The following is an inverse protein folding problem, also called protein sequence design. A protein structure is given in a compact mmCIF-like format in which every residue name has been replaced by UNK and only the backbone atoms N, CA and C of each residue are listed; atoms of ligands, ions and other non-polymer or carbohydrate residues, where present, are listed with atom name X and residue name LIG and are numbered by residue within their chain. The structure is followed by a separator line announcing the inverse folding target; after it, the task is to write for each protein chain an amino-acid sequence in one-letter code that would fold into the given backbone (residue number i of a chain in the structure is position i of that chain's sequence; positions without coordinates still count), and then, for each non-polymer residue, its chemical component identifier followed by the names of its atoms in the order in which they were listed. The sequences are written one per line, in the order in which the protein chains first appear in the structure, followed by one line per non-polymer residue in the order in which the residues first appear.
data_IF_074331770408
#
_entry.id   IF_074331770408
#
_cell.length_a   1.000
_cell.length_b   1.000
_cell.length_c   1.000
_cell.angle_alpha   90.00
_cell.angle_beta   90.00
_cell.angle_gamma   90.00
#
_symmetry.space_group_name_H-M   'P 1'
#
loop_
_entity.id
_entity.type
_entity.pdbx_description
1 polymer ?
#
# COMPACT_ATOMS: atom_id res chain seq x y z
N UNK A 1 -3.31 25.66 -18.83
CA UNK A 1 -3.04 24.31 -18.16
C UNK A 1 -2.51 23.26 -18.58
N UNK A 2 -1.51 22.79 -18.14
CA UNK A 2 -0.51 21.48 -18.01
C UNK A 2 -1.00 20.85 -17.71
N UNK A 3 -1.37 19.48 -18.27
CA UNK A 3 -2.21 18.55 -17.51
C UNK A 3 -0.97 17.57 -17.54
N UNK A 4 -0.55 17.62 -16.15
CA UNK A 4 -0.21 16.48 -15.56
C UNK A 4 -0.86 15.38 -15.61
N UNK A 5 -1.01 14.52 -16.60
CA UNK A 5 -1.15 12.64 -16.59
C UNK A 5 -0.04 12.52 -15.52
N UNK A 6 -0.42 11.37 -14.66
CA UNK A 6 0.17 11.23 -13.69
C UNK A 6 1.39 10.13 -14.71
N UNK A 7 2.28 10.63 -14.79
CA UNK A 7 3.43 10.05 -15.72
C UNK A 7 4.07 8.44 -15.79
N UNK A 8 3.62 8.27 -14.11
CA UNK A 8 3.83 6.87 -13.62
C UNK A 8 3.06 5.82 -14.31
N UNK A 9 1.54 6.32 -14.53
CA UNK A 9 0.54 5.66 -15.00
C UNK A 9 0.37 4.98 -16.15
N UNK A 10 1.13 5.90 -16.89
CA UNK A 10 1.02 5.83 -18.85
C UNK A 10 2.61 4.75 -19.29
N UNK A 11 3.67 5.19 -18.01
CA UNK A 11 4.65 4.07 -18.30
C UNK A 11 4.36 2.82 -17.97
N UNK A 12 3.53 2.47 -16.88
CA UNK A 12 3.75 1.00 -16.07
C UNK A 12 2.76 0.70 -17.39
N UNK A 13 1.86 1.56 -17.88
CA UNK A 13 0.56 0.88 -18.51
C UNK A 13 1.17 0.12 -19.63
N UNK A 14 2.14 0.43 -20.05
CA UNK A 14 2.72 -0.12 -21.85
C UNK A 14 3.34 -1.82 -21.55
N UNK A 15 3.70 -1.95 -19.99
CA UNK A 15 3.97 -3.24 -19.91
C UNK A 15 2.65 -4.72 -20.22
N UNK A 16 1.28 -3.82 -19.27
CA UNK A 16 0.18 -4.32 -19.50
C UNK A 16 -0.37 -4.19 -20.82
N UNK A 17 0.07 -3.52 -21.58
CA UNK A 17 -0.38 -3.64 -23.22
C UNK A 17 0.40 -4.33 -24.24
N UNK A 18 1.96 -4.46 -23.85
CA UNK A 18 2.61 -5.23 -24.57
C UNK A 18 1.80 -6.79 -24.54
N UNK A 19 1.30 -7.11 -23.58
CA UNK A 19 0.89 -8.33 -23.13
C UNK A 19 1.58 -9.73 -22.62
N UNK A 20 3.05 -9.29 -22.50
CA UNK A 20 3.90 -10.49 -21.50
C UNK A 20 3.26 -10.33 -20.21
N UNK A 21 2.90 -12.06 -19.99
CA UNK A 21 2.10 -12.05 -18.83
C UNK A 21 2.43 -11.94 -17.35
N UNK A 22 4.08 -11.99 -17.12
CA UNK A 22 4.48 -12.16 -15.89
C UNK A 22 5.03 -10.87 -15.70
N UNK A 23 5.60 -9.57 -16.79
CA UNK A 23 5.65 -8.25 -16.68
C UNK A 23 4.49 -7.11 -16.18
N UNK A 24 3.05 -8.10 -17.31
CA UNK A 24 1.55 -7.82 -16.72
C UNK A 24 1.04 -7.72 -15.93
N UNK A 25 1.28 -9.22 -14.85
CA UNK A 25 1.42 -8.99 -13.44
C UNK A 25 1.93 -8.55 -12.64
N UNK A 26 3.41 -8.25 -12.65
CA UNK A 26 4.15 -7.45 -12.08
C UNK A 26 3.77 -6.01 -11.99
N UNK A 27 3.85 -5.32 -13.60
CA UNK A 27 2.91 -3.89 -13.67
C UNK A 27 1.41 -3.76 -12.61
N UNK A 28 0.59 -5.04 -12.82
CA UNK A 28 -0.33 -4.24 -12.10
C UNK A 28 -0.32 -4.11 -10.85
N UNK A 29 0.71 -5.07 -9.99
CA UNK A 29 1.11 -5.26 -8.60
C UNK A 29 1.57 -3.28 -8.48
N UNK A 30 2.70 -3.46 -8.88
CA UNK A 30 3.08 -1.93 -8.86
C UNK A 30 2.11 -0.56 -8.99
N UNK A 31 1.76 -0.77 -10.29
CA UNK A 31 0.62 0.40 -10.47
C UNK A 31 -0.37 0.40 -9.32
N UNK A 32 -0.88 -0.99 -8.25
CA UNK A 32 -1.85 -0.83 -7.73
C UNK A 32 -1.04 -0.21 -6.10
N UNK A 33 0.25 -0.83 -6.35
CA UNK A 33 1.07 -0.38 -4.80
C UNK A 33 1.40 1.10 -4.83
N UNK A 34 1.64 1.81 -6.21
CA UNK A 34 1.99 3.30 -6.22
C UNK A 34 0.55 4.05 -6.22
N UNK A 35 -0.28 3.62 -6.66
CA UNK A 35 -1.78 3.80 -6.80
C UNK A 35 -2.30 4.04 -5.27
N UNK A 36 -2.34 3.25 -4.81
CA UNK A 36 -2.47 2.96 -2.95
C UNK A 36 -1.67 4.25 -2.19
N UNK A 37 -0.71 4.66 -2.96
CA UNK A 37 -0.14 6.15 -1.80
C UNK A 37 -0.32 7.36 -2.41
N UNK A 38 -0.59 7.65 -3.81
CA UNK A 38 -1.24 8.46 -4.34
C UNK A 38 -2.85 8.86 -3.88
N UNK A 39 -3.32 7.88 -3.41
CA UNK A 39 -5.03 7.95 -2.53
C UNK A 39 -4.72 8.82 -1.68
N UNK A 40 -3.24 8.42 -0.92
CA UNK A 40 -3.40 8.50 0.47
C UNK A 40 -2.89 10.50 0.11
N UNK A 41 -2.52 10.52 -0.76
CA UNK A 41 -1.86 11.95 -1.33
C UNK A 41 -0.38 11.75 -1.24
N UNK A 42 0.15 10.65 -1.07
CA UNK A 42 1.88 10.63 -0.74
C UNK A 42 2.33 10.58 -2.08
N UNK A 43 3.21 11.05 -1.93
CA UNK A 43 4.32 10.76 -3.98
C UNK A 43 5.25 10.03 -3.88
N UNK A 44 5.86 9.24 -4.62
CA UNK A 44 6.71 8.26 -4.75
C UNK A 44 8.04 8.77 -5.59
N UNK A 45 9.01 8.51 -4.89
CA UNK A 45 10.25 9.23 -6.14
C UNK A 45 10.43 8.31 -7.56
N UNK A 46 11.02 9.14 -8.48
CA UNK A 46 11.69 8.75 -9.19
C UNK A 46 12.27 7.55 -9.42
N UNK A 47 13.46 7.31 -8.32
CA UNK A 47 14.64 6.18 -7.96
C UNK A 47 13.27 5.00 -7.95
N UNK A 48 11.91 4.89 -7.16
CA UNK A 48 10.69 3.97 -6.99
C UNK A 48 10.56 3.14 -8.54
N UNK A 49 10.42 4.42 -9.13
CA UNK A 49 9.60 4.19 -10.29
C UNK A 49 10.51 3.50 -11.70
N UNK A 50 12.04 4.03 -11.67
CA UNK A 50 12.90 3.22 -12.19
C UNK A 50 13.52 1.60 -11.63
N UNK A 51 13.01 1.72 -10.28
CA UNK A 51 13.34 0.44 -9.48
C UNK A 51 12.16 -0.50 -9.91
N UNK A 52 10.77 0.01 -10.13
CA UNK A 52 10.03 -0.90 -10.52
C UNK A 52 10.01 -1.60 -12.04
N UNK A 53 10.82 -0.61 -13.18
CA UNK A 53 10.83 -1.12 -14.23
C UNK A 53 11.69 -1.83 -14.06
N UNK A 54 13.09 -1.69 -13.62
CA UNK A 54 13.55 -2.96 -13.95
C UNK A 54 13.14 -4.12 -12.97
N UNK A 55 12.49 -4.52 -11.82
CA UNK A 55 11.40 -5.61 -11.27
C UNK A 55 10.62 -5.99 -12.63
N UNK A 56 9.83 -5.52 -13.01
CA UNK A 56 9.15 -5.73 -13.98
C UNK A 56 9.49 -6.81 -15.09
N UNK A 57 10.40 -6.02 -15.55
CA UNK A 57 11.69 -6.30 -16.58
C UNK A 57 12.67 -7.56 -16.36
N UNK A 58 12.40 -8.06 -15.15
CA UNK A 58 12.98 -9.10 -14.44
C UNK A 58 14.57 -9.11 -14.41
N UNK A 59 15.08 -7.90 -14.86
CA UNK A 59 16.59 -7.23 -14.24
C UNK A 59 16.96 -7.18 -12.96
N UNK A 60 15.89 -7.72 -11.79
CA UNK A 60 15.84 -7.58 -10.40
C UNK A 60 15.29 -8.67 -9.85
N UNK A 61 15.06 -9.16 -8.38
CA UNK A 61 13.83 -9.96 -7.89
C UNK A 61 13.36 -8.16 -6.71
N UNK A 62 11.91 -8.66 -6.17
CA UNK A 62 11.82 -8.11 -5.74
C UNK A 62 12.40 -7.46 -4.25
N UNK A 63 12.87 -8.49 -3.76
CA UNK A 63 14.05 -8.40 -2.46
C UNK A 63 14.95 -7.96 -2.90
N UNK A 64 15.68 -8.08 -3.96
CA UNK A 64 16.45 -6.18 -4.56
C UNK A 64 16.49 -5.23 -4.75
N UNK A 65 15.14 -5.19 -5.09
CA UNK A 65 14.07 -4.02 -5.05
C UNK A 65 14.09 -3.08 -3.87
N UNK A 66 13.35 -4.58 -2.59
CA UNK A 66 13.50 -3.60 -1.33
C UNK A 66 14.63 -2.97 -0.65
N UNK A 67 15.83 -3.94 -0.94
CA UNK A 67 17.11 -3.43 -0.31
C UNK A 67 17.60 -2.15 -0.92
N UNK A 68 17.36 -2.35 -2.61
CA UNK A 68 17.72 -0.62 -2.93
C UNK A 68 17.12 0.47 -2.48
N UNK A 69 15.55 0.18 -2.41
CA UNK A 69 15.25 1.57 -1.57
C UNK A 69 15.48 1.90 -0.23
N UNK A 70 15.24 0.51 0.57
CA UNK A 70 16.25 0.89 1.99
C UNK A 70 17.46 1.35 2.19
N UNK A 71 18.27 1.62 0.94
CA UNK A 71 19.92 1.71 1.11
C UNK A 71 19.79 3.00 0.74
N UNK A 72 18.87 3.65 -0.52
CA UNK A 72 18.61 4.96 -0.54
C UNK A 72 18.46 5.86 0.28
N UNK A 73 17.69 5.53 1.46
CA UNK A 73 17.17 6.43 2.49
C UNK A 73 18.14 6.19 3.84
N UNK A 74 18.84 5.05 4.02
CA UNK A 74 19.72 5.25 4.98
C UNK A 74 21.09 5.72 4.40
N UNK A 75 21.52 6.18 3.71
CA UNK A 75 22.80 7.03 3.10
C UNK A 75 22.49 8.92 2.75
N UNK A 76 20.90 9.20 2.91
CA UNK A 76 20.45 10.29 3.02
C UNK A 76 19.88 11.24 4.00
N UNK A 77 20.67 10.36 5.52
CA UNK A 77 19.93 10.82 6.88
C UNK A 77 19.73 12.39 7.21
N UNK A 78 20.52 13.18 6.61
CA UNK A 78 20.31 14.64 6.83
C UNK A 78 19.54 15.95 6.23
N UNK A 79 18.57 15.30 6.04
CA UNK A 79 17.93 16.10 5.31
C UNK A 79 15.69 15.63 5.70
N UNK A 80 15.06 16.81 6.30
CA UNK A 80 14.55 16.48 7.33
C UNK A 80 13.03 16.29 6.43
N UNK A 81 11.46 15.48 7.05
CA UNK A 81 10.09 15.57 6.66
C UNK A 81 9.76 15.04 5.31
N UNK A 82 10.10 16.30 4.23
CA UNK A 82 9.44 15.64 2.92
C UNK A 82 10.15 14.16 2.51
N UNK A 83 11.32 14.26 3.05
CA UNK A 83 11.87 12.80 2.98
C UNK A 83 11.29 11.70 2.77
N UNK A 84 10.21 12.15 4.15
CA UNK A 84 9.45 11.18 4.92
C UNK A 84 8.41 10.55 4.62
N UNK A 85 7.61 11.38 4.11
CA UNK A 85 6.07 10.91 3.30
C UNK A 85 6.70 10.18 1.87
N UNK A 86 7.84 10.76 1.02
CA UNK A 86 8.17 9.56 -0.19
C UNK A 86 9.04 8.64 0.17
N UNK A 87 9.96 8.87 1.31
CA UNK A 87 10.06 7.23 2.03
C UNK A 87 9.30 6.53 2.75
N UNK A 88 8.40 6.84 2.74
CA UNK A 88 7.24 5.87 3.13
C UNK A 88 6.48 5.26 1.83
N UNK A 89 5.46 6.26 1.03
CA UNK A 89 5.73 5.96 -0.11
C UNK A 89 6.35 4.87 -0.75
N UNK A 90 7.85 4.96 -0.68
CA UNK A 90 8.84 4.26 -1.83
C UNK A 90 8.82 2.74 -1.03
N UNK A 91 8.78 2.48 0.18
CA UNK A 91 9.33 1.45 1.20
C UNK A 91 7.65 0.66 0.86
N UNK A 92 6.58 1.45 1.13
CA UNK A 92 5.60 0.49 1.44
C UNK A 92 5.45 0.21 0.26
N UNK A 93 4.85 0.50 -1.18
CA UNK A 93 4.83 0.50 -2.31
C UNK A 93 5.74 -0.99 -2.79
N UNK A 94 6.94 -1.12 -2.40
CA UNK A 94 7.68 -2.39 -2.57
C UNK A 94 6.89 -3.87 -1.73
N UNK A 95 6.62 -3.14 -0.63
CA UNK A 95 6.06 -4.20 0.42
C UNK A 95 4.65 -4.94 -0.27
N UNK A 96 3.43 -3.90 -0.74
CA UNK A 96 2.61 -3.81 -1.32
C UNK A 96 2.73 -4.64 -2.45
N UNK A 97 3.75 -5.02 -3.36
CA UNK A 97 3.93 -5.59 -4.41
C UNK A 97 4.67 -6.82 -4.10
N UNK A 98 5.60 -6.92 -3.39
CA UNK A 98 5.60 -8.28 -2.83
C UNK A 98 4.17 -9.04 -2.16
N UNK A 99 3.54 -8.24 -1.48
CA UNK A 99 2.28 -9.19 -1.05
C UNK A 99 1.18 -9.76 -2.03
N UNK A 100 1.08 -8.26 -3.02
CA UNK A 100 0.57 -8.55 -4.33
C UNK A 100 0.97 -9.95 -5.37
N UNK A 101 2.53 -10.40 -5.08
CA UNK A 101 2.78 -11.24 -5.94
C UNK A 101 2.87 -12.83 -5.04
N UNK A 102 2.22 -12.74 -3.93
CA UNK A 102 1.97 -13.98 -2.52
C UNK A 102 0.99 -14.76 -3.40
N UNK A 103 1.02 -15.98 -3.28
CA UNK A 103 -0.56 -16.60 -3.58
C UNK A 103 -1.30 -16.77 -1.99
N UNK A 104 -0.58 -16.70 -0.92
CA UNK A 104 -0.83 -17.50 0.66
C UNK A 104 -1.86 -16.46 0.89
N UNK A 105 -3.01 -16.09 0.96
CA UNK A 105 -3.81 -15.05 1.62
C UNK A 105 -5.04 -15.90 2.51
N UNK A 106 -5.12 -15.25 3.58
CA UNK A 106 -6.41 -15.56 4.78
C UNK A 106 -7.34 -14.65 5.02
N UNK A 107 -8.31 -14.66 4.59
CA UNK A 107 -9.30 -13.41 4.94
C UNK A 107 -9.42 -13.32 6.52
N UNK A 108 -8.85 -12.75 7.56
CA UNK A 108 -9.41 -12.83 8.93
C UNK A 108 -8.40 -11.88 9.51
N UNK A 109 -8.65 -11.23 10.87
CA UNK A 109 -8.60 -10.47 11.65
C UNK A 109 -6.73 -10.33 11.85
N UNK A 110 -6.26 -11.65 11.97
CA UNK A 110 -5.02 -11.94 12.37
C UNK A 110 -4.07 -11.92 11.20
N UNK A 111 -4.32 -11.98 9.51
CA UNK A 111 -4.26 -11.49 8.50
C UNK A 111 -4.15 -9.70 8.34
N UNK A 112 -5.03 -8.97 8.98
CA UNK A 112 -5.09 -7.67 8.65
C UNK A 112 -3.95 -7.21 9.13
N UNK A 113 -3.77 -7.72 10.15
CA UNK A 113 -2.71 -7.00 11.50
C UNK A 113 -1.22 -7.65 10.72
N UNK A 114 -1.04 -8.78 10.67
CA UNK A 114 0.42 -9.64 9.76
C UNK A 114 0.20 -8.36 8.33
N UNK A 115 -0.57 -8.27 7.68
CA UNK A 115 -0.58 -7.38 6.29
C UNK A 115 0.22 -5.60 7.03
N UNK A 116 -0.22 -5.27 8.17
CA UNK A 116 -0.04 -3.80 8.66
C UNK A 116 1.34 -3.99 9.19
N UNK A 117 2.10 -4.97 9.70
CA UNK A 117 2.82 -4.90 10.26
C UNK A 117 3.92 -5.56 9.45
N UNK A 118 3.66 -5.75 8.39
CA UNK A 118 4.82 -6.25 6.68
C UNK A 118 4.83 -4.92 6.38
N UNK A 119 3.88 -4.00 6.20
CA UNK A 119 3.74 -3.04 5.21
C UNK A 119 4.71 -1.60 6.07
N UNK A 120 4.48 -1.99 7.32
CA UNK A 120 4.82 -0.40 8.29
C UNK A 120 5.91 -0.89 9.34
N UNK A 121 6.68 -2.17 9.16
CA UNK A 121 7.64 -2.39 10.17
C UNK A 121 8.91 -1.23 9.96
N UNK A 122 9.90 -0.32 10.87
CA UNK A 122 10.59 0.42 10.47
C UNK A 122 10.44 1.83 9.71
N UNK A 123 8.97 2.23 9.12
CA UNK A 123 7.88 3.24 9.21
C UNK A 123 7.41 3.68 10.41
N UNK A 124 6.81 3.24 10.98
CA UNK A 124 6.00 3.29 12.02
C UNK A 124 6.44 2.21 13.21
N UNK A 125 6.22 2.87 14.45
CA UNK A 125 6.34 2.82 15.52
C UNK A 125 5.44 0.93 16.32
N UNK A 126 4.04 1.80 15.66
CA UNK A 126 3.15 0.53 15.99
C UNK A 126 2.37 -0.37 14.45
N UNK A 127 3.60 -0.41 13.93
CA UNK A 127 3.32 -1.18 12.56
C UNK A 127 2.99 -3.13 13.31
N UNK A 128 1.47 -2.86 12.91
CA UNK A 128 0.95 -4.49 13.52
C UNK A 128 0.04 -4.53 14.50
N UNK A 129 0.04 -3.10 15.49
CA UNK A 129 -0.82 -2.97 16.69
C UNK A 129 -1.83 -2.23 16.49
N UNK A 130 -3.12 -2.66 17.24
CA UNK A 130 -4.16 -1.78 17.84
C UNK A 130 -3.72 -0.43 18.07
N UNK A 131 -4.59 0.29 18.27
CA UNK A 131 -4.63 1.50 18.60
C UNK A 131 -5.01 1.70 20.04
N UNK A 132 -4.38 2.40 20.50
CA UNK A 132 -4.69 2.18 22.18
C UNK A 132 -6.15 3.49 22.71
N UNK A 133 -6.33 4.14 21.54
CA UNK A 133 -7.32 5.24 21.82
C UNK A 133 -8.59 5.97 21.32
N UNK A 134 -9.55 6.47 21.19
CA UNK A 134 -10.25 6.56 20.40
C UNK A 134 -10.21 7.73 19.69
N UNK A 135 -10.60 7.60 17.95
CA UNK A 135 -10.41 8.60 17.17
C UNK A 135 -11.83 9.17 16.50
N UNK A 136 -11.88 10.18 16.07
CA UNK A 136 -12.88 10.81 15.56
C UNK A 136 -12.03 11.41 14.34
N UNK A 137 -12.84 11.63 13.12
CA UNK A 137 -12.32 12.23 12.01
C UNK A 137 -13.77 13.23 11.34
N UNK A 138 -12.66 14.58 11.08
CA UNK A 138 -13.95 15.38 10.68
C UNK A 138 -14.18 15.40 8.99
N UNK A 139 -15.23 14.79 8.76
CA UNK A 139 -15.22 14.32 7.17
C UNK A 139 -16.05 15.54 6.06
N UNK A 140 -15.30 16.32 5.58
CA UNK A 140 -16.09 17.74 4.97
C UNK A 140 -17.25 17.29 3.72
N UNK A 141 -17.20 15.62 3.89
CA UNK A 141 -18.71 15.08 2.69
C UNK A 141 -19.54 14.88 4.12
N UNK A 142 -19.56 15.07 5.46
CA UNK A 142 -20.82 15.11 6.53
C UNK A 142 -21.09 16.77 7.30
N UNK A 143 -20.75 17.87 6.14
CA UNK A 143 -20.63 19.46 6.75
C UNK A 143 -20.20 19.52 8.21
N UNK A 144 -19.29 19.10 8.87
CA UNK A 144 -18.44 19.19 9.35
C UNK A 144 -18.53 18.09 11.13
N UNK A 145 -19.50 17.14 10.76
CA UNK A 145 -19.82 16.07 11.88
C UNK A 145 -18.78 14.90 11.67
N UNK A 146 -18.42 14.63 12.96
CA UNK A 146 -17.40 13.82 13.14
C UNK A 146 -17.66 12.32 12.68
N UNK A 147 -17.13 11.57 12.54
CA UNK A 147 -17.50 10.50 12.32
C UNK A 147 -16.43 9.50 13.47
N UNK A 148 -17.59 8.75 14.46
CA UNK A 148 -16.67 8.21 15.36
C UNK A 148 -16.43 6.33 14.77
N UNK A 149 -15.71 6.77 15.11
CA UNK A 149 -14.73 4.99 15.14
C UNK A 149 -14.56 3.93 16.00
N UNK A 150 -15.28 3.26 15.64
CA UNK A 150 -15.30 1.62 16.72
C UNK A 150 -14.38 2.09 18.12
N UNK A 151 -15.10 1.75 19.33
CA UNK A 151 -13.94 1.88 20.29
C UNK A 151 -13.02 1.34 20.33
N UNK A 152 -11.72 1.68 21.08
CA UNK A 152 -10.40 1.05 20.68
C UNK A 152 -10.42 0.10 21.47
N UNK A 153 -10.78 0.14 23.00
CA UNK A 153 -11.27 -1.51 23.33
C UNK A 153 -12.40 -2.57 22.85
N UNK A 154 -12.65 -1.91 22.03
CA UNK A 154 -13.79 -3.06 20.59
C UNK A 154 -13.30 -3.47 19.46
N UNK A 155 -12.42 -3.21 18.85
CA UNK A 155 -11.80 -2.86 17.76
C UNK A 155 -12.01 -4.59 17.33
N UNK A 156 -11.11 -5.03 18.10
CA UNK A 156 -10.92 -6.50 18.13
C UNK A 156 -12.27 -7.80 17.54
N UNK A 157 -12.95 -7.57 18.43
CA UNK A 157 -14.36 -7.85 18.93
C UNK A 157 -15.64 -7.73 17.33
N UNK A 158 -15.02 -6.73 17.33
CA UNK A 158 -15.90 -5.98 15.52
C UNK A 158 -15.35 -6.38 14.38
N UNK A 159 -14.08 -6.54 14.58
CA UNK A 159 -13.33 -7.19 13.81
C UNK A 159 -13.67 -8.17 13.46
N UNK A 160 -13.36 -9.51 14.27
CA UNK A 160 -13.69 -10.89 14.25
C UNK A 160 -15.45 -10.44 14.10
N UNK A 161 -16.27 -10.02 14.48
CA UNK A 161 -17.82 -10.24 14.04
C UNK A 161 -17.72 -9.67 12.72
N UNK A 162 -17.11 -8.83 12.07
CA UNK A 162 -17.85 -7.97 10.58
C UNK A 162 -16.52 -9.08 9.67
N UNK A 163 -15.81 -9.55 10.20
CA UNK A 163 -14.71 -10.52 8.79
C UNK A 163 -15.79 -12.20 9.10
N UNK A 164 -16.24 -12.57 10.08
CA UNK A 164 -16.94 -13.61 10.15
C UNK A 164 -18.60 -13.57 9.24
N UNK A 165 -18.88 -12.25 9.27
CA UNK A 165 -20.45 -12.06 8.65
C UNK A 165 -19.82 -11.78 7.04
N UNK A 166 -19.02 -11.05 6.96
CA UNK A 166 -18.40 -11.10 5.43
C UNK A 166 -18.14 -12.64 4.43
N UNK A 167 -17.32 -13.79 5.69
CA UNK A 167 -17.35 -15.07 5.31
C UNK A 167 -18.52 -15.45 4.97
N UNK A 168 -19.13 -15.77 5.28
CA UNK A 168 -21.06 -15.94 5.51
C UNK A 168 -21.89 -15.71 4.67
N UNK A 169 -21.36 -14.34 3.89
CA UNK A 169 -21.99 -14.07 2.70
C UNK A 169 -21.54 -14.19 1.51
N UNK A 170 -22.81 -14.48 0.72
CA UNK A 170 -22.24 -15.03 -0.62
C UNK A 170 -22.96 -14.48 -1.64
N UNK A 171 -21.72 -13.94 -2.54
CA UNK A 171 -21.66 -12.87 -3.51
C UNK A 171 -22.43 -13.72 -4.98
N UNK A 172 -22.52 -14.87 -4.77
CA UNK A 172 -23.28 -15.50 -5.56
C UNK A 172 -24.43 -15.14 -6.65
N UNK A 173 -24.96 -14.37 -7.68
CA UNK A 173 -26.07 -14.30 -8.50
C UNK A 173 -26.14 -12.54 -7.97
N UNK A 174 -25.23 -12.04 -7.39
CA UNK A 174 -25.25 -10.42 -6.95
C UNK A 174 -25.31 -9.65 -8.36
N UNK A 175 -26.20 -8.85 -8.90
CA UNK A 175 -25.89 -7.62 -10.14
C UNK A 175 -25.93 -6.69 -9.95
#
# INVERSE_FOLDING_TARGET
MMNYKNTWQTDLEEYIRQGEPEQSEKSIAWKTAIGLQDVDGLKTSEYLLETAKEHIEGKIDISTAQERISNYYEVRTDRKNIENDTKEADIVSTRITQLLSEKAFQFSPAELFLIHKRLFTGVFKHAGEIRSYNISKKEWVLKGDSVFYASFESIKDTLDYDFNQEKAFSYEGLT
#
